data_IF_679757665069
#
_entry.id   IF_679757665069
#
_cell.length_a   1.000
_cell.length_b   1.000
_cell.length_c   1.000
_cell.angle_alpha   90.00
_cell.angle_beta   90.00
_cell.angle_gamma   90.00
#
_symmetry.space_group_name_H-M   'P 1'
#
loop_
_entity.id
_entity.type
_entity.pdbx_description
1 polymer ?
#
# COMPACT_ATOMS: atom_id res chain seq x y z
N UNK A 1 -6.43 -34.75 -24.30
CA UNK A 1 -5.94 -33.23 -24.71
C UNK A 1 -5.11 -32.42 -23.77
N UNK A 2 -4.30 -32.60 -23.52
CA UNK A 2 -3.18 -31.82 -22.62
C UNK A 2 -3.18 -30.42 -22.84
N UNK A 3 -3.83 -29.37 -21.85
CA UNK A 3 -3.70 -28.05 -22.06
C UNK A 3 -2.35 -27.77 -21.15
N UNK A 4 -0.83 -27.40 -21.74
CA UNK A 4 0.11 -26.70 -21.02
C UNK A 4 -0.08 -25.81 -20.58
N UNK A 5 -0.48 -25.43 -19.06
CA UNK A 5 -0.62 -23.91 -18.81
C UNK A 5 0.84 -23.23 -18.88
N UNK A 6 1.07 -22.09 -20.06
CA UNK A 6 2.15 -21.13 -19.75
C UNK A 6 1.86 -20.72 -18.66
N UNK A 7 2.77 -21.10 -17.61
CA UNK A 7 3.33 -19.57 -16.57
C UNK A 7 4.40 -18.55 -17.44
N UNK A 8 3.50 -17.29 -17.76
CA UNK A 8 4.26 -16.29 -17.76
C UNK A 8 5.22 -16.22 -17.08
N UNK A 9 6.45 -16.17 -17.41
CA UNK A 9 7.40 -15.80 -16.46
C UNK A 9 7.85 -13.78 -16.51
N UNK A 10 6.92 -13.42 -15.72
CA UNK A 10 6.91 -12.49 -15.29
C UNK A 10 8.70 -12.15 -14.83
N UNK A 11 9.54 -12.14 -15.68
CA UNK A 11 10.83 -11.42 -14.98
C UNK A 11 10.87 -10.17 -14.64
N UNK A 12 11.28 -9.77 -13.02
CA UNK A 12 10.73 -8.24 -12.80
C UNK A 12 12.02 -7.65 -13.62
N UNK A 13 11.81 -6.84 -14.00
CA UNK A 13 12.03 -5.09 -14.88
C UNK A 13 13.36 -4.95 -13.33
N UNK A 14 14.59 -5.73 -13.37
CA UNK A 14 15.70 -4.62 -12.35
C UNK A 14 15.81 -3.66 -12.61
N UNK A 15 14.36 -2.64 -12.32
CA UNK A 15 15.22 -0.87 -12.37
C UNK A 15 16.28 -0.72 -11.37
N UNK A 16 17.34 -0.29 -11.82
CA UNK A 16 18.52 -0.25 -10.88
C UNK A 16 18.64 1.17 -10.15
N UNK A 17 17.36 0.82 -9.11
CA UNK A 17 17.08 1.79 -8.18
C UNK A 17 18.19 2.20 -7.14
N UNK A 18 19.47 2.69 -7.35
CA UNK A 18 20.78 2.62 -7.16
C UNK A 18 21.14 4.31 -7.49
N UNK A 19 20.54 5.19 -6.66
CA UNK A 19 20.81 6.45 -6.52
C UNK A 19 19.78 7.25 -7.34
N UNK A 20 19.07 8.66 -6.60
CA UNK A 20 18.62 9.65 -6.69
C UNK A 20 17.21 9.78 -7.48
N UNK A 21 16.02 8.74 -6.56
CA UNK A 21 14.60 8.97 -7.22
C UNK A 21 14.31 10.04 -5.78
N UNK A 22 13.83 11.43 -6.25
CA UNK A 22 13.47 12.72 -4.98
C UNK A 22 12.12 11.87 -4.62
N UNK A 23 11.82 12.53 -3.19
CA UNK A 23 11.18 11.98 -2.31
C UNK A 23 9.56 11.94 -3.23
N UNK A 24 9.52 12.85 -4.29
CA UNK A 24 8.08 12.28 -4.91
C UNK A 24 7.86 11.59 -6.20
N UNK A 25 8.75 11.40 -6.46
CA UNK A 25 9.24 9.93 -7.47
C UNK A 25 8.89 9.18 -6.36
N UNK A 26 9.45 8.48 -5.87
CA UNK A 26 9.58 7.76 -4.61
C UNK A 26 7.89 7.78 -4.22
N UNK A 27 6.90 8.98 -3.78
CA UNK A 27 5.93 8.53 -3.67
C UNK A 27 4.74 8.42 -4.29
N UNK A 28 4.95 8.71 -5.88
CA UNK A 28 4.03 8.51 -7.53
C UNK A 28 4.07 6.85 -7.79
N UNK A 29 5.53 6.58 -7.22
CA UNK A 29 5.68 5.14 -7.78
C UNK A 29 5.10 3.75 -7.08
N UNK A 30 5.29 4.18 -5.58
CA UNK A 30 4.23 3.82 -4.41
C UNK A 30 2.64 3.56 -4.42
N UNK A 31 2.29 5.36 -4.94
CA UNK A 31 0.90 5.37 -5.50
C UNK A 31 0.36 4.60 -6.57
N UNK A 32 0.39 4.47 -7.49
CA UNK A 32 -0.03 3.75 -8.26
C UNK A 32 0.89 2.72 -9.29
N UNK A 33 1.80 1.48 -8.08
CA UNK A 33 2.65 0.56 -8.68
C UNK A 33 2.35 0.14 -9.70
N UNK A 34 3.05 0.45 -10.73
CA UNK A 34 2.58 -0.78 -12.20
C UNK A 34 3.58 -1.58 -12.37
N UNK A 35 4.60 -1.39 -12.85
CA UNK A 35 5.59 -2.80 -12.44
C UNK A 35 6.04 -3.42 -11.14
N UNK A 36 6.22 -4.65 -11.23
CA UNK A 36 6.48 -5.00 -9.83
C UNK A 36 8.54 -4.21 -9.60
N UNK A 37 9.13 -3.98 -8.31
CA UNK A 37 10.27 -3.65 -8.17
C UNK A 37 10.81 -3.84 -6.84
N UNK A 38 12.21 -3.81 -6.73
CA UNK A 38 13.21 -4.25 -5.66
C UNK A 38 13.38 -2.90 -5.21
N UNK A 39 14.01 -3.20 -3.57
CA UNK A 39 14.10 -2.34 -2.78
C UNK A 39 15.14 -2.96 -1.39
N UNK A 40 16.43 -2.71 -1.74
CA UNK A 40 17.09 -3.07 -0.33
C UNK A 40 15.89 -3.00 1.13
N UNK A 41 15.88 -4.35 2.01
CA UNK A 41 15.68 -4.05 2.72
C UNK A 41 15.76 -3.07 3.99
N UNK A 42 16.85 -2.74 4.09
CA UNK A 42 17.13 -1.26 5.04
C UNK A 42 17.17 -0.13 4.05
N UNK A 43 17.39 0.09 3.17
CA UNK A 43 16.17 0.99 2.06
C UNK A 43 14.93 1.42 2.46
N UNK A 44 14.29 0.26 2.37
CA UNK A 44 12.88 0.02 2.57
C UNK A 44 12.05 0.66 4.20
N UNK A 45 13.24 -0.11 5.00
CA UNK A 45 12.65 0.58 6.37
C UNK A 45 12.43 2.00 6.71
N UNK A 46 13.85 2.46 6.27
CA UNK A 46 14.30 3.84 6.56
C UNK A 46 13.26 5.21 5.92
N UNK A 47 13.18 4.71 4.26
CA UNK A 47 13.03 5.77 3.50
C UNK A 47 11.53 5.49 2.95
N UNK A 48 11.42 3.87 2.93
CA UNK A 48 9.77 3.80 1.77
C UNK A 48 9.05 3.72 2.93
N UNK A 49 9.46 3.06 3.82
CA UNK A 49 8.01 2.62 5.39
C UNK A 49 7.17 3.83 5.74
N UNK A 50 7.53 5.08 5.41
CA UNK A 50 7.07 6.18 6.07
C UNK A 50 6.15 6.50 4.75
N UNK A 51 6.23 6.64 3.76
CA UNK A 51 5.57 6.75 2.67
C UNK A 51 4.48 5.79 2.17
N UNK A 52 4.67 4.43 2.76
CA UNK A 52 4.08 3.11 2.24
C UNK A 52 2.65 3.79 3.63
N UNK A 53 3.35 4.08 4.92
CA UNK A 53 1.90 3.77 5.90
C UNK A 53 1.15 4.86 5.66
N UNK A 54 1.76 5.97 4.86
CA UNK A 54 0.71 6.98 5.02
C UNK A 54 -0.19 6.59 3.48
N UNK A 55 -0.24 6.00 2.77
CA UNK A 55 -1.03 5.79 1.43
C UNK A 55 -2.28 4.50 1.82
N UNK A 56 -1.46 3.60 2.47
CA UNK A 56 -1.60 1.81 2.70
C UNK A 56 -2.02 1.82 3.73
N UNK A 57 -3.10 1.00 4.16
CA UNK A 57 -3.50 0.50 5.33
C UNK A 57 -2.85 -1.16 5.10
N UNK A 58 -2.58 -2.11 6.30
CA UNK A 58 -2.23 -3.56 6.15
C UNK A 58 -3.82 -4.26 6.24
N UNK A 59 -4.12 -4.85 5.34
CA UNK A 59 -5.42 -5.77 4.78
C UNK A 59 -5.14 -7.29 5.30
N UNK A 60 -3.98 -7.71 5.05
CA UNK A 60 -3.97 -9.42 5.58
C UNK A 60 -2.06 -9.63 5.32
N UNK A 61 -1.65 -10.48 5.72
CA UNK A 61 -0.31 -10.69 6.05
C UNK A 61 -0.20 -12.69 5.94
N UNK A 62 1.73 -12.56 6.04
CA UNK A 62 1.88 -14.08 5.69
C UNK A 62 3.27 -14.11 6.60
N UNK A 63 3.55 -14.75 7.49
CA UNK A 63 4.79 -15.18 7.46
C UNK A 63 5.34 -16.11 7.14
N UNK A 64 6.42 -16.86 6.65
CA UNK A 64 7.06 -18.31 6.18
C UNK A 64 8.29 -18.31 7.03
N UNK A 65 8.35 -19.61 7.58
CA UNK A 65 9.18 -20.48 8.22
C UNK A 65 10.61 -19.77 7.71
N UNK A 66 10.75 -20.06 6.67
CA UNK A 66 12.08 -18.97 6.14
C UNK A 66 12.29 -17.85 6.60
N UNK A 67 11.68 -17.00 7.52
CA UNK A 67 11.82 -15.64 7.91
C UNK A 67 11.49 -14.79 6.86
N UNK A 68 10.84 -14.76 5.47
CA UNK A 68 10.41 -14.44 4.73
C UNK A 68 8.47 -13.81 4.74
N UNK A 69 8.21 -12.79 4.45
CA UNK A 69 6.70 -12.35 4.61
C UNK A 69 6.26 -11.60 3.52
N UNK A 70 4.78 -11.88 3.54
CA UNK A 70 4.25 -10.89 2.69
C UNK A 70 3.23 -10.15 3.72
N UNK A 71 2.87 -9.21 3.14
CA UNK A 71 1.68 -8.24 3.80
C UNK A 71 0.69 -7.40 2.21
N UNK A 72 -0.36 -8.00 2.33
CA UNK A 72 -1.11 -7.19 1.33
C UNK A 72 -1.89 -5.56 2.04
N UNK A 73 -1.71 -4.38 1.35
CA UNK A 73 -2.51 -3.70 2.05
C UNK A 73 -3.32 -2.96 0.66
N UNK A 74 -4.59 -2.14 1.34
CA UNK A 74 -5.59 -1.31 0.68
C UNK A 74 -5.13 0.03 1.19
N UNK A 75 -5.54 0.46 -0.11
CA UNK A 75 -5.75 2.06 0.21
C UNK A 75 -6.31 2.69 1.43
N UNK A 76 -5.91 3.38 1.79
CA UNK A 76 -6.45 4.00 3.28
C UNK A 76 -7.83 4.68 3.20
N UNK A 77 -8.67 5.16 1.93
CA UNK A 77 -9.43 5.45 0.91
C UNK A 77 -10.17 3.96 1.08
N UNK A 78 -9.97 2.87 0.86
CA UNK A 78 -10.70 1.81 0.98
C UNK A 78 -11.67 1.54 1.98
N UNK A 79 -12.63 1.98 2.93
CA UNK A 79 -13.44 1.42 3.90
C UNK A 79 -13.83 0.92 3.27
N UNK A 80 -14.55 -0.46 3.92
CA UNK A 80 -15.50 -1.66 3.82
C UNK A 80 -16.71 -0.92 4.54
N UNK A 81 -17.03 0.04 5.22
CA UNK A 81 -18.22 0.29 5.44
C UNK A 81 -18.92 1.58 5.66
N UNK A 82 -19.15 2.96 5.65
CA UNK A 82 -19.77 3.94 5.80
C UNK A 82 -19.54 4.17 6.87
N UNK A 83 -19.05 5.39 7.86
CA UNK A 83 -18.99 5.55 8.61
C UNK A 83 -20.50 5.92 9.48
N UNK A 84 -20.45 5.11 11.41
CA UNK A 84 -21.63 5.03 11.29
C UNK A 84 -22.48 6.42 11.70
N UNK A 85 -23.72 6.62 11.79
CA UNK A 85 -24.52 7.88 12.08
C UNK A 85 -24.39 7.97 13.68
N UNK A 86 -24.87 9.21 13.81
CA UNK A 86 -24.56 9.51 15.04
C UNK A 86 -26.43 8.73 16.08
N UNK A 87 -25.98 8.36 17.03
CA UNK A 87 -27.25 8.03 17.87
C UNK A 87 -28.16 9.19 18.41
N UNK A 88 -29.23 9.22 18.33
CA UNK A 88 -30.00 10.31 18.99
C UNK A 88 -29.76 10.30 20.47
N UNK A 89 -29.61 9.73 21.00
CA UNK A 89 -29.40 9.85 22.50
C UNK A 89 -28.22 10.37 23.42
N UNK A 90 -27.43 10.75 22.36
CA UNK A 90 -26.14 10.64 23.26
C UNK A 90 -26.18 12.27 22.91
N UNK A 91 -26.01 13.16 24.30
CA UNK A 91 -25.89 14.71 24.08
C UNK A 91 -24.63 14.83 23.27
N UNK A 92 -24.55 16.20 22.39
CA UNK A 92 -23.21 16.69 21.28
C UNK A 92 -21.98 16.90 21.91
N UNK A 93 -22.25 17.35 23.24
CA UNK A 93 -20.99 18.13 24.02
C UNK A 93 -20.02 16.63 24.49
N UNK A 94 -20.91 15.15 24.79
CA UNK A 94 -20.07 14.32 24.94
C UNK A 94 -19.38 13.21 24.15
N UNK A 95 -20.09 14.05 22.34
CA UNK A 95 -19.67 13.02 21.27
C UNK A 95 -18.03 13.83 20.48
N UNK A 96 -17.21 12.86 20.28
CA UNK A 96 -16.17 12.92 19.45
C UNK A 96 -16.76 13.65 18.46
N UNK A 97 -16.26 14.92 17.80
CA UNK A 97 -16.43 15.36 16.60
C UNK A 97 -15.75 14.59 15.44
N UNK A 98 -16.29 13.51 14.50
CA UNK A 98 -15.62 12.60 13.69
C UNK A 98 -16.63 13.32 12.35
N UNK A 99 -15.62 13.12 11.20
CA UNK A 99 -16.22 13.33 9.77
C UNK A 99 -16.40 12.12 9.09
N UNK A 100 -17.90 12.12 8.80
CA UNK A 100 -18.14 10.75 7.90
C UNK A 100 -17.21 10.84 7.06
N UNK A 101 -17.08 9.47 6.76
CA UNK A 101 -16.42 8.68 5.53
C UNK A 101 -17.23 8.15 4.94
N UNK A 102 -17.23 8.02 3.61
CA UNK A 102 -18.39 7.57 2.80
C UNK A 102 -17.37 6.03 2.58
N UNK A 103 -18.09 4.98 1.97
CA UNK A 103 -17.26 3.94 1.64
C UNK A 103 -17.10 3.76 0.57
N UNK A 104 -16.50 2.59 -0.23
CA UNK A 104 -15.81 2.51 -1.35
C UNK A 104 -15.22 3.43 -2.40
N UNK A 105 -14.48 4.56 -1.42
CA UNK A 105 -13.61 5.42 -2.48
C UNK A 105 -12.68 5.21 -3.05
N UNK A 106 -11.78 4.16 -2.85
CA UNK A 106 -10.62 3.47 -3.58
C UNK A 106 -10.85 2.13 -3.23
N UNK A 107 -10.23 1.15 -4.35
CA UNK A 107 -9.86 -0.21 -4.48
C UNK A 107 -8.61 -0.77 -4.49
N UNK A 108 -7.28 0.02 -4.35
CA UNK A 108 -6.39 -0.09 -4.85
C UNK A 108 -5.42 -1.08 -3.69
N UNK A 109 -4.86 -1.52 -4.23
CA UNK A 109 -4.36 -2.38 -3.22
C UNK A 109 -3.22 -2.88 -3.83
N UNK A 110 -2.03 -3.48 -3.19
CA UNK A 110 -0.08 -3.85 -3.20
C UNK A 110 -0.18 -4.90 -2.30
N UNK A 111 1.08 -5.43 -2.61
CA UNK A 111 1.94 -6.79 -2.35
C UNK A 111 3.24 -6.17 -2.18
N UNK A 112 3.22 -6.38 -0.34
CA UNK A 112 4.98 -5.72 -0.35
C UNK A 112 5.50 -7.68 0.31
N UNK A 113 6.38 -7.74 -0.18
CA UNK A 113 7.22 -9.36 0.08
C UNK A 113 8.34 -8.98 0.90
N UNK A 114 8.82 -9.02 1.94
CA UNK A 114 10.16 -9.31 2.33
C UNK A 114 10.88 -10.56 2.23
N UNK A 115 11.83 -10.53 1.69
CA UNK A 115 13.10 -11.80 1.50
C UNK A 115 14.08 -11.70 2.40
N UNK A 116 14.19 -11.92 3.77
CA UNK A 116 15.00 -12.21 4.82
C UNK A 116 16.40 -12.65 4.55
N UNK A 117 16.35 -13.33 3.46
CA UNK A 117 17.93 -14.01 3.10
C UNK A 117 18.46 -13.18 1.84
N UNK A 118 17.32 -12.80 1.06
CA UNK A 118 18.14 -11.81 -0.03
C UNK A 118 18.24 -9.99 0.40
N UNK A 119 17.75 -9.72 1.65
CA UNK A 119 17.88 -8.36 2.35
C UNK A 119 17.17 -7.64 1.56
N UNK A 120 16.07 -7.90 0.66
CA UNK A 120 15.00 -7.24 -0.10
C UNK A 120 13.69 -7.14 -0.19
N UNK A 121 12.98 -5.94 -0.39
CA UNK A 121 11.68 -6.01 -0.59
C UNK A 121 10.90 -5.89 -2.05
N UNK A 122 9.72 -6.96 -2.29
CA UNK A 122 9.21 -6.72 -3.60
C UNK A 122 8.09 -5.89 -3.39
N UNK A 123 7.89 -4.75 -4.33
CA UNK A 123 6.49 -4.16 -4.34
C UNK A 123 5.84 -4.30 -5.09
N UNK A 124 4.20 -4.87 -5.34
CA UNK A 124 3.87 -5.07 -6.68
C UNK A 124 2.50 -4.85 -6.42
N UNK A 125 1.52 -4.38 -7.34
CA UNK A 125 0.33 -4.63 -7.65
C UNK A 125 -0.03 -5.99 -7.35
N UNK A 126 -1.46 -5.84 -6.36
CA UNK A 126 -2.10 -7.02 -5.73
C UNK A 126 -2.86 -7.09 -7.15
N UNK A 127 -3.27 -8.80 -8.11
CA UNK A 127 -3.47 -9.09 -8.73
C UNK A 127 -4.83 -8.54 -8.93
N UNK A 128 -5.24 -7.88 -10.06
CA UNK A 128 -6.26 -7.09 -10.86
C UNK A 128 -6.84 -6.04 -9.84
N UNK A 129 -5.76 -5.45 -8.93
CA UNK A 129 -6.09 -4.12 -8.60
C UNK A 129 -6.63 -3.31 -9.23
N UNK A 130 -7.74 -2.04 -9.33
CA UNK A 130 -7.79 -0.46 -10.13
C UNK A 130 -5.99 0.47 -9.37
N UNK A 131 -5.88 1.32 -10.16
CA UNK A 131 -5.04 2.20 -9.79
C UNK A 131 -6.47 3.27 -8.75
N UNK A 132 -5.65 4.12 -8.04
CA UNK A 132 -5.94 4.95 -7.49
C UNK A 132 -7.34 6.18 -7.51
N UNK A 133 -8.30 6.28 -7.10
CA UNK A 133 -9.09 6.67 -7.77
C UNK A 133 -9.22 8.02 -7.11
N UNK A 134 -8.35 8.77 -6.48
CA UNK A 134 -8.35 10.06 -5.71
C UNK A 134 -6.75 10.30 -6.31
N UNK A 135 -6.62 12.08 -5.74
CA UNK A 135 -5.37 12.26 -5.73
C UNK A 135 -4.35 11.92 -4.61
N UNK A 136 -3.03 11.56 -5.10
CA UNK A 136 -2.13 11.81 -3.95
C UNK A 136 -1.85 13.14 -2.89
N UNK A 137 -2.53 14.26 -3.15
CA UNK A 137 -2.37 15.10 -2.24
C UNK A 137 -3.80 14.98 -1.05
N UNK A 138 -4.64 14.24 -1.72
CA UNK A 138 -6.22 13.87 -0.78
C UNK A 138 -5.49 12.68 0.46
N UNK A 139 -4.82 11.81 -0.19
CA UNK A 139 -3.66 10.64 1.22
C UNK A 139 -3.26 11.57 1.58
N UNK A 140 -2.07 12.90 1.52
CA UNK A 140 -1.51 13.50 2.23
C UNK A 140 -2.43 14.51 3.13
N UNK A 141 -3.39 15.13 2.76
CA UNK A 141 -4.51 15.64 3.78
C UNK A 141 -4.91 14.99 4.67
N UNK A 142 -5.02 12.91 4.53
CA UNK A 142 -5.80 12.38 5.12
C UNK A 142 -4.50 12.01 6.44
N UNK A 143 -3.39 11.88 6.20
CA UNK A 143 -2.10 11.74 6.62
C UNK A 143 -0.90 12.14 6.08
N UNK A 144 -0.19 12.91 7.12
CA UNK A 144 0.80 13.48 6.03
C UNK A 144 2.29 12.47 6.65
N UNK A 145 2.95 12.33 5.64
CA UNK A 145 4.04 11.08 5.60
C UNK A 145 5.22 11.67 6.69
N UNK A 146 6.02 10.86 7.39
CA UNK A 146 6.95 11.43 8.30
C UNK A 146 8.34 11.36 7.67
N UNK A 147 7.75 10.86 6.92
CA UNK A 147 9.44 11.15 5.71
C UNK A 147 9.74 12.73 5.48
N UNK A 148 10.79 13.35 6.21
CA UNK A 148 11.71 14.70 6.15
C UNK A 148 11.89 14.82 4.69
#
# INVERSE_FOLDING_TARGET
>A
MSIQQHFLNINPVIVPISGTLTLDQRRLLLFNVGEPFEIPLQEFDDDWWPLVSNIWTVFSHKNLVNGDSWKTFTCRFAKSSPSSSRKEDVPPEKCRKTKIRPAGLCFAKIKISRYHLKQRVQVERFNNSLDHTHSLEDSEKLKRSQAV
#
